data_IF_624791414352
#
_entry.id   IF_624791414352
#
_cell.length_a   1.000
_cell.length_b   1.000
_cell.length_c   1.000
_cell.angle_alpha   90.00
_cell.angle_beta   90.00
_cell.angle_gamma   90.00
#
_symmetry.space_group_name_H-M   'P 1'
#
loop_
_entity.id
_entity.type
_entity.pdbx_description
1 polymer ?
#
# COMPACT_ATOMS: atom_id res chain seq x y z
N UNK A 1 -3.57 24.80 10.93
CA UNK A 1 -1.90 25.67 11.29
C UNK A 1 -1.44 25.09 9.65
N UNK A 2 -1.45 25.86 8.41
CA UNK A 2 -1.00 25.54 7.34
C UNK A 2 -0.09 24.55 7.36
N UNK A 3 -0.47 23.10 6.57
CA UNK A 3 0.46 21.91 6.04
C UNK A 3 1.91 22.07 6.39
N UNK A 4 2.47 21.50 6.52
CA UNK A 4 4.36 22.11 6.93
C UNK A 4 4.62 20.81 5.41
N UNK A 5 4.92 21.02 4.35
CA UNK A 5 5.61 19.86 3.46
C UNK A 5 6.74 19.56 3.93
N UNK A 6 7.85 20.05 4.85
CA UNK A 6 9.10 19.61 4.83
C UNK A 6 9.15 18.43 6.01
N UNK A 7 8.30 19.26 6.95
CA UNK A 7 7.75 18.57 8.23
C UNK A 7 7.04 17.43 8.19
N UNK A 8 5.96 16.88 6.98
CA UNK A 8 5.40 16.31 7.18
C UNK A 8 6.19 14.85 6.08
N UNK A 9 7.31 15.22 5.20
CA UNK A 9 8.65 14.90 4.56
C UNK A 9 9.83 13.82 5.40
N UNK A 10 9.72 14.55 6.82
CA UNK A 10 10.61 14.42 7.83
C UNK A 10 10.09 12.95 8.70
N UNK A 11 8.38 13.39 8.77
CA UNK A 11 7.99 12.10 9.69
C UNK A 11 7.93 11.26 8.81
N UNK A 12 7.58 11.34 7.69
CA UNK A 12 7.19 10.11 6.60
C UNK A 12 9.04 9.40 6.43
N UNK A 13 10.11 9.76 6.36
CA UNK A 13 11.06 9.83 6.59
C UNK A 13 11.76 8.93 8.13
N UNK A 14 11.37 9.21 8.53
CA UNK A 14 11.60 8.41 10.18
C UNK A 14 10.61 7.72 10.23
N UNK A 15 9.32 7.00 9.84
CA UNK A 15 8.90 6.53 9.86
C UNK A 15 9.62 5.18 8.66
N UNK A 16 9.60 5.38 7.85
CA UNK A 16 10.43 4.42 6.76
C UNK A 16 11.85 4.21 7.35
N UNK A 17 12.78 5.05 7.83
CA UNK A 17 13.94 4.38 8.38
C UNK A 17 13.92 3.52 9.70
N UNK A 18 12.53 3.97 10.46
CA UNK A 18 12.33 2.78 11.96
C UNK A 18 11.95 2.08 10.94
N UNK A 19 10.94 1.74 10.06
CA UNK A 19 10.68 0.26 9.39
C UNK A 19 11.61 -0.30 9.04
N UNK A 20 12.65 -0.06 7.79
CA UNK A 20 13.35 -0.46 7.69
C UNK A 20 14.40 -1.00 8.88
N UNK A 21 15.15 -0.10 9.28
CA UNK A 21 15.74 -0.77 10.56
C UNK A 21 15.39 -2.24 11.26
N UNK A 22 13.51 -2.13 11.72
CA UNK A 22 12.90 -3.45 12.22
C UNK A 22 12.89 -4.07 11.51
N UNK A 23 13.18 -4.41 10.19
CA UNK A 23 12.53 -5.70 9.40
C UNK A 23 14.13 -6.27 9.24
N UNK A 24 15.46 -5.38 9.25
CA UNK A 24 16.48 -6.21 9.49
C UNK A 24 16.79 -6.34 10.55
N UNK A 25 16.12 -6.25 11.40
CA UNK A 25 16.83 -6.60 12.92
C UNK A 25 16.14 -8.24 13.23
N UNK A 26 14.54 -7.66 12.97
CA UNK A 26 13.82 -8.64 13.56
C UNK A 26 13.28 -9.45 12.46
N UNK A 27 13.50 -9.63 11.24
CA UNK A 27 12.93 -9.82 10.06
C UNK A 27 13.74 -10.43 8.93
N UNK A 28 15.20 -10.71 9.70
CA UNK A 28 16.30 -10.84 8.65
C UNK A 28 16.20 -11.80 7.34
N UNK A 29 15.83 -12.70 7.77
CA UNK A 29 15.32 -13.61 6.82
C UNK A 29 14.03 -13.60 5.92
N UNK A 30 13.19 -13.36 6.07
CA UNK A 30 12.21 -12.61 5.37
C UNK A 30 12.05 -11.67 4.09
N UNK A 31 11.67 -12.37 2.83
CA UNK A 31 11.58 -12.12 1.91
C UNK A 31 10.50 -10.85 1.00
N UNK A 32 11.08 -10.10 1.15
CA UNK A 32 9.98 -8.64 1.13
C UNK A 32 9.35 -8.70 -0.45
N UNK A 33 8.20 -9.38 -0.41
CA UNK A 33 7.82 -8.87 -1.77
C UNK A 33 6.54 -8.16 -2.36
N UNK A 34 5.68 -7.30 -1.65
CA UNK A 34 5.30 -5.90 -1.16
C UNK A 34 5.78 -5.26 -0.58
N UNK A 35 5.99 -4.23 -0.41
CA UNK A 35 6.23 -3.26 0.47
C UNK A 35 4.95 -2.20 -0.03
N UNK A 36 4.28 -1.51 0.99
CA UNK A 36 3.15 -0.18 0.51
C UNK A 36 3.12 1.08 2.03
N UNK A 37 3.00 2.44 1.30
CA UNK A 37 3.07 3.21 2.07
C UNK A 37 1.93 3.34 1.76
N UNK A 38 0.98 3.93 3.37
CA UNK A 38 0.16 4.94 2.68
C UNK A 38 -0.50 5.94 3.83
N UNK A 39 -1.07 6.97 3.13
CA UNK A 39 -1.59 8.56 3.97
C UNK A 39 -2.93 8.23 4.07
N UNK A 40 -3.70 8.16 4.54
CA UNK A 40 -5.23 8.42 5.27
C UNK A 40 -5.40 10.36 5.69
N UNK A 41 -5.31 11.15 4.68
CA UNK A 41 -5.58 12.90 5.02
C UNK A 41 -6.90 12.80 5.76
N UNK A 42 -7.67 11.93 6.48
CA UNK A 42 -8.92 12.37 7.17
C UNK A 42 -8.35 12.04 8.47
N UNK A 43 -7.44 10.48 8.52
CA UNK A 43 -6.69 10.38 9.90
C UNK A 43 -5.86 11.02 10.11
N UNK A 44 -5.01 11.48 9.52
CA UNK A 44 -4.00 12.24 9.53
C UNK A 44 -2.52 11.49 9.81
N UNK A 45 -2.90 9.93 9.79
CA UNK A 45 -1.65 8.78 10.04
C UNK A 45 -1.44 8.09 8.56
N UNK A 46 0.04 8.46 8.37
CA UNK A 46 0.79 7.22 7.70
C UNK A 46 1.13 5.92 8.55
N UNK A 47 1.31 4.79 7.53
CA UNK A 47 1.56 3.08 7.96
C UNK A 47 2.65 2.99 6.84
N UNK A 48 3.56 1.84 7.04
CA UNK A 48 4.35 0.95 6.27
C UNK A 48 4.06 -0.18 6.02
N UNK A 49 3.67 -1.04 4.84
CA UNK A 49 3.75 -2.41 5.37
C UNK A 49 4.33 -3.40 4.61
N UNK A 50 4.50 -4.53 4.43
CA UNK A 50 4.95 -5.59 4.31
C UNK A 50 4.70 -6.43 4.30
N UNK A 51 4.19 -7.21 2.85
CA UNK A 51 4.18 -8.59 2.26
C UNK A 51 4.93 -9.82 1.89
N UNK A 52 4.91 -11.14 2.38
CA UNK A 52 5.41 -12.25 1.47
C UNK A 52 4.90 -12.94 0.27
N UNK A 53 5.37 -13.55 -0.65
CA UNK A 53 5.02 -14.24 -1.71
C UNK A 53 3.90 -15.02 -1.66
N UNK A 54 4.43 -16.10 -0.46
CA UNK A 54 3.34 -17.14 0.06
C UNK A 54 2.27 -16.66 0.54
N UNK A 55 1.64 -15.86 1.15
CA UNK A 55 1.03 -14.99 1.90
C UNK A 55 0.42 -14.16 0.88
N UNK A 56 0.73 -13.27 -0.32
CA UNK A 56 -0.03 -12.72 -1.05
C UNK A 56 -0.76 -13.14 -1.84
N UNK A 57 -0.13 -14.88 -2.01
CA UNK A 57 -0.92 -15.57 -2.96
C UNK A 57 -1.92 -15.94 -2.29
N UNK A 58 -1.58 -16.20 -1.00
CA UNK A 58 -3.00 -17.33 -0.48
C UNK A 58 -4.19 -16.46 -0.62
N UNK A 59 -3.76 -14.76 -0.21
CA UNK A 59 -4.85 -14.08 -0.10
C UNK A 59 -5.87 -13.57 -1.65
N UNK A 60 -4.82 -13.54 -3.13
CA UNK A 60 -5.26 -13.74 -4.23
C UNK A 60 -6.20 -14.96 -4.25
N UNK A 61 -5.76 -15.82 -3.54
CA UNK A 61 -6.49 -17.95 -4.03
C UNK A 61 -7.28 -17.33 -2.98
N UNK A 62 -7.79 -16.53 -1.76
CA UNK A 62 -8.88 -17.00 -0.65
C UNK A 62 -9.75 -16.02 -1.89
N UNK A 63 -9.71 -14.57 -1.96
CA UNK A 63 -10.19 -13.98 -2.80
C UNK A 63 -10.72 -14.71 -3.71
N UNK A 64 -10.08 -15.36 -4.93
CA UNK A 64 -10.75 -15.95 -5.90
C UNK A 64 -11.76 -16.86 -5.38
N UNK A 65 -11.24 -17.43 -4.54
CA UNK A 65 -12.38 -18.69 -3.64
C UNK A 65 -13.90 -18.09 -3.44
N UNK A 66 -14.12 -16.57 -2.91
CA UNK A 66 -14.78 -16.22 -2.36
C UNK A 66 -15.75 -15.53 -3.92
N UNK A 67 -15.22 -14.89 -4.47
CA UNK A 67 -15.99 -14.58 -5.35
C UNK A 67 -16.57 -15.59 -6.97
N UNK A 68 -15.82 -17.01 -6.37
CA UNK A 68 -16.29 -17.99 -7.68
C UNK A 68 -17.52 -18.19 -7.58
N UNK A 69 -18.12 -17.88 -6.28
CA UNK A 69 -19.63 -18.05 -6.32
C UNK A 69 -20.36 -17.29 -7.14
N UNK A 70 -19.81 -16.14 -7.10
CA UNK A 70 -20.43 -15.05 -7.85
C UNK A 70 -20.84 -14.89 -9.63
N UNK A 71 -19.29 -15.63 -9.78
CA UNK A 71 -18.85 -15.86 -11.19
C UNK A 71 -19.26 -17.16 -11.49
N UNK A 72 -19.41 -18.47 -11.01
CA UNK A 72 -20.36 -19.25 -11.55
C UNK A 72 -21.70 -19.02 -11.82
N UNK A 73 -22.32 -18.29 -10.81
CA UNK A 73 -24.12 -17.63 -10.92
C UNK A 73 -23.95 -17.03 -12.43
N UNK A 74 -23.33 -16.19 -12.74
CA UNK A 74 -23.58 -15.22 -13.84
C UNK A 74 -22.90 -16.43 -14.56
N UNK A 75 -21.95 -17.58 -15.28
CA UNK A 75 -21.78 -18.01 -16.17
C UNK A 75 -23.47 -18.76 -16.03
N UNK A 76 -24.44 -19.40 -14.99
CA UNK A 76 -24.96 -20.59 -15.18
C UNK A 76 -26.20 -19.59 -15.73
N UNK A 77 -26.04 -18.29 -15.68
CA UNK A 77 -27.29 -17.22 -16.62
C UNK A 77 -27.05 -17.49 -17.53
N UNK A 78 -26.19 -17.75 -18.00
CA UNK A 78 -25.46 -16.68 -19.66
C UNK A 78 -25.07 -15.35 -19.55
N UNK A 79 -24.80 -14.82 -18.61
CA UNK A 79 -24.44 -13.39 -18.51
C UNK A 79 -23.00 -13.02 -18.43
N UNK A 80 -22.58 -13.16 -19.53
CA UNK A 80 -21.28 -13.22 -19.39
C UNK A 80 -20.31 -11.95 -19.28
N UNK A 81 -20.66 -10.65 -19.57
CA UNK A 81 -20.32 -9.73 -19.23
C UNK A 81 -20.22 -9.27 -17.28
N UNK A 82 -21.78 -9.51 -16.68
CA UNK A 82 -21.03 -9.26 -15.25
C UNK A 82 -20.28 -10.50 -14.81
N UNK A 83 -20.41 -11.51 -15.82
CA UNK A 83 -19.02 -12.62 -14.70
C UNK A 83 -18.09 -12.33 -15.05
N UNK A 84 -17.61 -11.22 -16.07
CA UNK A 84 -16.10 -10.83 -16.29
C UNK A 84 -15.84 -9.80 -14.98
N UNK A 85 -16.64 -9.50 -14.59
CA UNK A 85 -16.28 -8.36 -12.96
C UNK A 85 -16.02 -9.11 -11.84
N UNK A 86 -16.42 -10.68 -11.82
CA UNK A 86 -15.91 -11.14 -10.84
C UNK A 86 -14.58 -12.78 -11.50
N UNK A 87 -14.24 -12.70 -12.32
CA UNK A 87 -13.07 -13.30 -12.90
C UNK A 87 -12.08 -13.38 -11.80
N UNK A 88 -11.08 -14.82 -12.04
CA UNK A 88 -10.17 -14.92 -11.23
C UNK A 88 -9.09 -13.35 -11.60
N UNK A 89 -8.57 -13.37 -10.30
CA UNK A 89 -7.41 -12.20 -10.76
C UNK A 89 -6.40 -13.34 -10.06
N UNK A 90 -5.26 -13.09 -10.98
CA UNK A 90 -3.97 -13.57 -10.80
C UNK A 90 -3.01 -12.08 -10.14
N UNK A 91 -3.13 -11.57 -10.20
CA UNK A 91 -2.13 -10.48 -9.40
C UNK A 91 -2.21 -10.66 -7.94
N UNK A 92 -0.93 -9.68 -7.55
CA UNK A 92 -0.49 -9.56 -5.78
C UNK A 92 -1.84 -9.03 -5.23
N UNK A 93 -1.74 -9.53 -3.74
CA UNK A 93 -2.12 -9.20 -2.82
C UNK A 93 -1.87 -7.30 -2.83
N UNK A 94 -2.93 -6.55 -3.24
CA UNK A 94 -2.51 -5.01 -3.45
C UNK A 94 -3.09 -3.80 -1.83
N UNK A 95 -4.16 -4.79 -1.41
CA UNK A 95 -4.75 -4.40 -0.25
C UNK A 95 -4.08 -4.22 0.76
N UNK A 96 -3.15 -2.99 1.51
CA UNK A 96 -2.46 -2.74 2.73
C UNK A 96 -3.12 -3.48 4.27
N UNK A 97 -4.24 -3.23 4.36
CA UNK A 97 -4.57 -4.32 5.30
C UNK A 97 -4.95 -5.64 5.53
N UNK A 98 -4.63 -6.27 4.26
CA UNK A 98 -4.61 -7.83 3.57
C UNK A 98 -2.99 -8.04 3.91
N UNK A 99 -2.10 -7.29 4.37
CA UNK A 99 -0.47 -7.98 4.44
C UNK A 99 -0.20 -8.70 5.49
N UNK A 100 0.24 -9.69 5.39
CA UNK A 100 0.94 -10.20 6.36
C UNK A 100 1.37 -9.35 7.67
N UNK A 101 1.95 -8.46 7.20
CA UNK A 101 3.36 -7.24 8.00
C UNK A 101 1.75 -6.03 7.82
N UNK A 102 0.81 -6.13 7.94
CA UNK A 102 -0.02 -4.90 8.34
C UNK A 102 0.46 -3.55 9.57
N UNK A 103 0.43 -2.72 9.17
CA UNK A 103 0.30 -1.43 10.27
C UNK A 103 1.76 -1.82 11.25
N UNK A 104 2.70 -2.42 10.18
CA UNK A 104 4.19 -2.48 10.76
C UNK A 104 4.87 -1.19 11.76
N UNK A 105 4.97 -0.05 11.08
CA UNK A 105 5.09 0.85 11.24
C UNK A 105 3.91 2.23 11.01
N UNK A 106 3.39 3.14 12.06
CA UNK A 106 2.56 3.91 11.72
C UNK A 106 3.00 5.69 12.36
N UNK A 107 3.03 6.40 11.50
CA UNK A 107 2.80 7.98 12.08
C UNK A 107 1.68 8.64 12.19
N UNK A 108 1.44 9.42 13.03
CA UNK A 108 0.74 10.44 13.50
C UNK A 108 0.95 11.73 13.18
N UNK A 109 0.56 12.54 11.97
CA UNK A 109 0.92 13.86 11.55
C UNK A 109 0.94 14.96 12.41
N UNK A 110 1.77 15.96 12.69
CA UNK A 110 0.81 16.73 13.54
C UNK A 110 0.36 17.99 12.77
N UNK A 111 1.12 17.55 11.48
CA UNK A 111 0.78 18.89 10.48
C UNK A 111 -0.52 18.68 9.45
N UNK A 112 -0.86 17.37 9.40
CA UNK A 112 -2.36 17.22 8.53
C UNK A 112 -3.31 17.55 9.52
N UNK A 113 -4.70 18.30 9.08
CA UNK A 113 -5.70 18.35 10.11
C UNK A 113 -6.66 17.29 10.28
N UNK A 114 -7.28 16.61 10.69
CA UNK A 114 -8.63 15.92 10.77
C UNK A 114 -9.45 15.91 9.56
N UNK A 115 -9.84 14.64 8.60
CA UNK A 115 -10.91 14.60 7.71
C UNK A 115 -10.14 16.29 6.59
N UNK A 116 -9.29 16.13 6.29
CA UNK A 116 -8.75 16.89 5.27
C UNK A 116 -8.97 16.50 3.76
N UNK A 117 -9.13 15.37 3.35
CA UNK A 117 -9.72 15.19 1.97
C UNK A 117 -11.11 15.42 2.06
N UNK A 118 -12.13 15.26 3.51
CA UNK A 118 -13.47 15.47 3.05
C UNK A 118 -13.56 17.48 2.87
N UNK A 119 -12.52 17.68 4.13
CA UNK A 119 -13.13 19.25 4.05
C UNK A 119 -12.14 20.35 3.39
N UNK A 120 -11.38 19.28 2.14
CA UNK A 120 -10.40 20.01 0.95
C UNK A 120 -11.26 19.95 -0.19
N UNK A 121 -12.52 18.81 -0.15
CA UNK A 121 -12.84 18.11 -1.60
C UNK A 121 -11.74 17.62 -2.48
N UNK A 122 -11.08 16.53 -1.98
CA UNK A 122 -10.02 16.20 -2.36
C UNK A 122 -9.05 17.05 -2.81
N UNK A 123 -8.79 18.43 -2.41
CA UNK A 123 -7.49 19.10 -2.77
C UNK A 123 -6.45 18.53 -2.23
N UNK A 124 -6.70 18.08 -1.13
CA UNK A 124 -5.35 17.99 -0.43
C UNK A 124 -4.05 17.25 -0.83
N UNK A 125 -5.06 16.46 -1.75
CA UNK A 125 -4.46 15.54 -2.92
C UNK A 125 -3.20 16.08 -3.90
N UNK A 126 -3.94 17.02 -4.36
CA UNK A 126 -2.58 18.34 -5.35
C UNK A 126 -1.44 18.31 -4.47
N UNK A 127 -1.61 18.31 -3.28
CA UNK A 127 -0.32 18.89 -2.41
C UNK A 127 0.42 17.06 -1.75
N UNK A 128 -0.31 16.14 -1.73
CA UNK A 128 -0.14 14.83 -1.13
C UNK A 128 0.91 13.94 -1.97
N UNK A 129 -0.16 13.87 -3.36
CA UNK A 129 0.21 13.13 -4.53
C UNK A 129 2.12 13.59 -4.26
N UNK A 130 2.53 14.40 -5.05
CA UNK A 130 4.08 15.02 -5.28
C UNK A 130 5.23 14.75 -4.05
N UNK A 131 4.65 15.00 -2.79
CA UNK A 131 5.24 14.54 -1.59
C UNK A 131 5.47 12.67 -1.45
N UNK A 132 4.29 12.18 -1.52
CA UNK A 132 4.12 10.66 -1.59
C UNK A 132 5.27 10.04 -3.18
N UNK A 133 5.33 10.87 -4.07
CA UNK A 133 6.00 10.12 -4.95
C UNK A 133 7.48 10.48 -4.55
N UNK A 134 7.70 11.81 -3.86
CA UNK A 134 9.16 11.37 -3.32
C UNK A 134 9.47 10.38 -1.92
N UNK A 135 8.60 10.52 -1.23
CA UNK A 135 8.42 9.18 -0.29
C UNK A 135 9.01 8.28 -0.58
N UNK A 136 7.96 7.75 -1.82
CA UNK A 136 8.41 6.58 -2.46
C UNK A 136 9.69 6.28 -2.87
N UNK A 137 10.31 7.07 -3.27
CA UNK A 137 11.55 7.51 -3.96
C UNK A 137 12.35 6.90 -3.28
N UNK A 138 12.67 7.67 -1.65
CA UNK A 138 13.28 7.32 -0.81
C UNK A 138 13.24 6.14 -0.14
N UNK A 139 11.75 5.70 -0.34
CA UNK A 139 11.96 4.36 0.60
C UNK A 139 11.76 3.52 -0.62
N UNK A 140 12.15 3.45 -2.09
CA UNK A 140 12.44 2.51 -2.60
C UNK A 140 13.97 2.32 -2.53
N UNK A 141 14.79 3.12 -2.48
CA UNK A 141 16.30 3.47 -2.05
C UNK A 141 16.27 2.62 -0.82
N UNK A 142 15.62 2.70 0.24
CA UNK A 142 16.07 2.32 1.52
C UNK A 142 15.57 0.94 1.19
N UNK A 143 14.67 0.43 0.37
CA UNK A 143 14.21 -1.14 0.22
C UNK A 143 15.40 -1.98 -0.18
N UNK A 144 16.24 -1.46 -0.84
CA UNK A 144 17.44 -1.99 -1.26
C UNK A 144 18.65 -2.73 -0.60
N UNK A 145 18.20 -2.17 1.16
CA UNK A 145 19.21 -2.76 1.99
C UNK A 145 18.12 -4.03 3.29
N UNK A 146 16.86 -4.61 2.22
CA UNK A 146 16.16 -5.88 3.15
C UNK A 146 16.91 -7.03 1.73
N UNK A 147 16.21 -8.31 2.40
CA UNK A 147 16.32 -9.49 1.22
C UNK A 147 14.55 -9.09 0.95
N UNK A 148 14.79 -8.76 -0.50
CA UNK A 148 13.75 -8.33 -1.69
C UNK A 148 13.54 -9.80 -2.45
N UNK A 149 12.30 -10.15 -2.97
CA UNK A 149 11.90 -11.27 -4.06
C UNK A 149 12.46 -10.50 -5.32
N UNK A 150 12.62 -11.28 -6.37
CA UNK A 150 12.96 -11.39 -7.73
C UNK A 150 11.79 -10.35 -8.49
N UNK A 151 10.33 -10.43 -8.04
CA UNK A 151 9.30 -9.68 -8.50
C UNK A 151 8.60 -8.61 -7.23
N UNK A 152 9.71 -8.05 -6.78
CA UNK A 152 9.37 -6.72 -5.54
C UNK A 152 8.94 -6.05 -6.23
N UNK A 153 7.91 -5.14 -5.44
CA UNK A 153 7.40 -3.93 -5.78
C UNK A 153 6.72 -3.18 -4.65
N UNK A 154 7.10 -1.85 -4.51
CA UNK A 154 6.92 -0.94 -3.59
C UNK A 154 5.77 -0.14 -4.28
N UNK A 155 4.67 0.47 -3.20
CA UNK A 155 3.35 1.01 -4.01
C UNK A 155 2.95 2.32 -2.74
N UNK A 156 2.34 3.07 -3.18
CA UNK A 156 1.94 4.45 -2.62
C UNK A 156 0.82 4.56 -2.64
N UNK A 157 -0.17 4.73 -1.82
CA UNK A 157 -1.79 5.49 -1.93
C UNK A 157 -1.30 6.36 -2.77
N UNK A 158 -2.74 7.12 -3.64
CA UNK A 158 -2.98 7.83 -4.19
C UNK A 158 -4.79 8.25 -3.96
N UNK A 159 -5.45 9.56 -4.31
CA UNK A 159 -6.62 9.26 -4.73
C UNK A 159 -7.59 8.73 -4.78
N UNK A 160 -7.44 7.52 -5.88
CA UNK A 160 -8.17 6.51 -6.28
C UNK A 160 -7.76 5.51 -5.54
N UNK A 161 -6.60 4.64 -5.33
CA UNK A 161 -6.59 3.72 -4.61
C UNK A 161 -5.38 3.63 -3.80
N UNK A 162 -5.17 2.28 -2.61
CA UNK A 162 -4.37 2.14 -1.92
C UNK A 162 -2.78 1.59 -2.72
N UNK A 163 -3.06 0.99 -3.77
CA UNK A 163 -1.79 0.69 -4.99
C UNK A 163 -1.41 1.67 -5.99
N UNK A 164 -1.52 2.72 -6.07
CA UNK A 164 -1.72 3.71 -7.39
C UNK A 164 -0.11 3.84 -8.14
N UNK A 165 0.26 4.63 -7.05
CA UNK A 165 2.27 4.83 -7.67
C UNK A 165 3.06 3.45 -7.43
N UNK A 166 3.94 3.36 -8.13
CA UNK A 166 4.69 2.14 -7.77
C UNK A 166 6.01 1.79 -8.29
N UNK A 167 6.77 1.40 -7.87
CA UNK A 167 8.38 1.04 -7.73
C UNK A 167 8.57 -0.14 -8.10
N UNK A 168 8.50 -1.15 -9.21
CA UNK A 168 9.09 -2.69 -9.63
C UNK A 168 10.95 -2.72 -9.40
N UNK A 169 11.17 -3.73 -8.97
CA UNK A 169 12.46 -3.94 -8.63
C UNK A 169 13.16 -4.21 -10.60
N UNK A 170 13.72 -3.49 -10.29
CA UNK A 170 14.56 -3.15 -11.53
C UNK A 170 15.97 -4.29 -11.57
#
# INVERSE_FOLDING_TARGET
>A
MPFDKSHYIAEMKAMITIAIQRMRVEYRDYEVYTMSIWTDPNAGTSSINFDGKTHSDQQANHYNQLIKKHYDSYIAKGDYENAKLYAPVESRNDNPAGFELADFVETQHVGIELNWEYESDGKCWNVLTPLLQEVGDYAFEQAKNLKLHSDFELAVNGPDDWYELTWPKS
#
